data_IF_042474615638
#
_entry.id   IF_042474615638
#
_cell.length_a   1.000
_cell.length_b   1.000
_cell.length_c   1.000
_cell.angle_alpha   90.00
_cell.angle_beta   90.00
_cell.angle_gamma   90.00
#
_symmetry.space_group_name_H-M   'P 1'
#
loop_
_entity.id
_entity.type
_entity.pdbx_description
1 polymer ?
#
# COMPACT_ATOMS: atom_id res chain seq x y z
N UNK A 1 6.75 3.62 -29.02
CA UNK A 1 6.42 2.08 -29.65
C UNK A 1 5.25 1.72 -28.52
N UNK A 2 4.03 1.48 -29.17
CA UNK A 2 2.91 1.33 -28.09
C UNK A 2 3.14 0.02 -27.37
N UNK A 3 3.02 -0.36 -26.40
CA UNK A 3 3.17 -1.68 -25.76
C UNK A 3 1.30 -1.77 -25.58
N UNK A 4 0.59 -2.62 -26.34
CA UNK A 4 -0.93 -2.87 -26.09
C UNK A 4 -0.52 -3.96 -25.37
N UNK A 5 -1.49 -4.23 -23.73
CA UNK A 5 -0.85 -5.20 -22.88
C UNK A 5 -2.54 -6.17 -23.42
N UNK A 6 -2.41 -7.28 -23.89
CA UNK A 6 -3.57 -8.36 -24.33
C UNK A 6 -4.13 -8.88 -23.21
N UNK A 7 -5.38 -8.34 -22.40
CA UNK A 7 -5.61 -9.40 -21.51
C UNK A 7 -6.51 -10.42 -22.45
N UNK A 8 -5.94 -11.56 -21.91
CA UNK A 8 -6.78 -12.50 -22.50
C UNK A 8 -7.73 -13.28 -21.43
N UNK A 9 -9.21 -13.14 -22.14
CA UNK A 9 -10.42 -13.34 -21.40
C UNK A 9 -10.53 -14.40 -22.30
N UNK A 10 -10.09 -16.12 -21.10
CA UNK A 10 -10.47 -17.29 -21.34
C UNK A 10 -11.76 -17.06 -21.53
N UNK A 11 -12.85 -17.44 -22.47
CA UNK A 11 -14.09 -18.20 -22.90
C UNK A 11 -13.95 -19.71 -22.31
N UNK A 12 -14.92 -19.99 -21.22
CA UNK A 12 -15.36 -21.49 -20.85
C UNK A 12 -16.31 -21.96 -21.52
N UNK A 13 -16.17 -22.52 -22.62
CA UNK A 13 -16.75 -23.49 -23.29
C UNK A 13 -16.93 -24.79 -22.32
N UNK A 14 -17.95 -25.44 -21.66
CA UNK A 14 -18.36 -26.41 -21.16
C UNK A 14 -18.61 -27.76 -21.92
N UNK A 15 -17.70 -28.63 -22.63
CA UNK A 15 -17.69 -29.62 -22.69
C UNK A 15 -18.06 -30.82 -22.25
N UNK A 16 -19.32 -31.87 -22.01
CA UNK A 16 -19.33 -32.58 -20.78
C UNK A 16 -18.99 -34.07 -22.04
N UNK A 17 -18.02 -34.67 -21.11
CA UNK A 17 -18.10 -36.23 -21.84
C UNK A 17 -18.00 -37.03 -20.48
N UNK A 18 -18.30 -37.92 -20.72
CA UNK A 18 -18.19 -39.11 -19.07
C UNK A 18 -17.25 -39.97 -19.73
N UNK A 19 -16.64 -40.96 -19.15
CA UNK A 19 -16.44 -42.43 -19.72
C UNK A 19 -14.83 -42.68 -19.09
N UNK A 20 -14.66 -43.72 -17.62
CA UNK A 20 -14.66 -44.32 -17.02
C UNK A 20 -12.67 -44.71 -17.35
N UNK A 21 -12.17 -44.70 -16.29
CA UNK A 21 -10.76 -46.27 -15.58
C UNK A 21 -9.55 -45.52 -16.18
N UNK A 22 -9.04 -45.89 -14.90
CA UNK A 22 -7.80 -46.73 -14.29
C UNK A 22 -6.50 -46.26 -14.73
N UNK A 23 -5.63 -45.71 -14.14
CA UNK A 23 -4.39 -46.12 -13.91
C UNK A 23 -3.77 -45.07 -12.89
N UNK A 24 -2.50 -45.98 -12.00
CA UNK A 24 -1.96 -44.86 -11.12
C UNK A 24 -0.37 -44.42 -11.94
N UNK A 25 -0.09 -43.29 -11.62
CA UNK A 25 1.26 -43.68 -11.62
C UNK A 25 1.40 -41.74 -10.95
N UNK A 26 2.53 -42.00 -9.76
CA UNK A 26 2.92 -40.72 -9.34
C UNK A 26 3.44 -39.70 -9.92
N UNK A 27 3.31 -38.32 -9.68
CA UNK A 27 3.79 -36.44 -9.87
C UNK A 27 4.03 -36.12 -8.92
N UNK A 28 4.87 -35.86 -8.20
CA UNK A 28 4.59 -34.71 -7.83
C UNK A 28 4.07 -33.23 -8.43
N UNK A 29 3.07 -32.95 -8.38
CA UNK A 29 2.55 -31.84 -8.45
C UNK A 29 3.63 -30.26 -7.89
N UNK A 30 3.96 -29.99 -8.60
CA UNK A 30 4.29 -28.15 -8.45
C UNK A 30 2.95 -27.43 -8.83
N UNK A 31 2.34 -27.61 -7.71
CA UNK A 31 1.00 -26.51 -7.83
C UNK A 31 1.69 -25.16 -8.09
N UNK A 32 2.52 -24.29 -9.18
CA UNK A 32 2.11 -23.09 -8.86
C UNK A 32 1.34 -21.84 -8.98
N UNK A 33 0.53 -21.97 -7.88
CA UNK A 33 -0.73 -21.23 -7.63
C UNK A 33 -0.75 -19.72 -8.63
N UNK A 34 -1.04 -19.65 -9.75
CA UNK A 34 -1.78 -18.64 -10.65
C UNK A 34 -2.29 -17.77 -10.19
N UNK A 35 -1.89 -17.09 -9.65
CA UNK A 35 -2.79 -15.82 -9.36
C UNK A 35 -4.26 -15.59 -9.94
N UNK A 36 -5.14 -15.94 -9.39
CA UNK A 36 -6.47 -15.69 -10.46
C UNK A 36 -6.84 -14.09 -10.43
N UNK A 37 -6.27 -13.09 -11.25
CA UNK A 37 -6.84 -12.02 -11.22
C UNK A 37 -8.56 -11.70 -10.69
N UNK A 38 -7.92 -10.27 -9.48
CA UNK A 38 -9.62 -10.12 -9.08
C UNK A 38 -10.20 -8.54 -10.00
N UNK A 39 -9.92 -8.52 -11.22
CA UNK A 39 -10.23 -7.90 -12.03
C UNK A 39 -11.90 -8.10 -12.60
N UNK A 40 -12.60 -7.40 -12.80
CA UNK A 40 -14.16 -8.12 -13.51
C UNK A 40 -14.82 -6.82 -14.09
N UNK A 41 -15.59 -7.33 -14.71
CA UNK A 41 -16.41 -6.28 -15.66
C UNK A 41 -17.55 -5.85 -15.27
N UNK A 42 -17.72 -6.15 -13.59
CA UNK A 42 -19.31 -5.91 -12.78
C UNK A 42 -18.95 -4.43 -12.69
N UNK A 43 -19.77 -3.36 -13.31
CA UNK A 43 -20.09 -2.14 -13.17
C UNK A 43 -20.03 -1.56 -11.84
N UNK A 44 -20.49 -2.52 -10.15
CA UNK A 44 -20.93 -2.21 -9.25
C UNK A 44 -19.34 -2.23 -8.24
N UNK A 45 -18.08 -2.86 -8.90
CA UNK A 45 -17.14 -3.22 -8.50
C UNK A 45 -16.48 -1.57 -8.33
N UNK A 46 -15.12 -1.53 -7.47
CA UNK A 46 -14.28 -0.15 -7.33
C UNK A 46 -13.44 0.04 -8.42
N UNK A 47 -13.42 0.95 -8.76
CA UNK A 47 -13.00 1.57 -10.10
C UNK A 47 -11.29 1.96 -9.78
N UNK A 48 -10.30 0.98 -9.87
CA UNK A 48 -8.77 1.33 -9.93
C UNK A 48 -8.61 2.11 -11.30
N UNK A 49 -8.32 3.30 -11.17
CA UNK A 49 -7.86 3.73 -12.19
C UNK A 49 -6.05 3.80 -12.57
N UNK A 50 -5.81 3.81 -13.59
CA UNK A 50 -4.09 3.02 -13.88
C UNK A 50 -3.44 4.11 -15.16
N UNK A 51 -2.45 4.57 -14.88
CA UNK A 51 -1.40 5.14 -16.50
C UNK A 51 0.12 4.29 -15.78
N UNK A 52 0.39 4.51 -17.05
CA UNK A 52 1.97 3.89 -17.37
C UNK A 52 2.71 5.13 -17.55
N UNK A 53 2.24 6.26 -17.09
CA UNK A 53 3.60 7.52 -17.19
C UNK A 53 3.43 7.29 -15.50
N UNK A 54 4.94 7.36 -14.93
CA UNK A 54 5.30 7.68 -13.83
C UNK A 54 6.10 8.99 -13.56
N UNK A 55 4.96 9.99 -14.29
CA UNK A 55 5.64 11.43 -14.10
C UNK A 55 5.09 12.11 -12.67
N UNK A 56 5.79 13.63 -12.77
CA UNK A 56 4.71 14.75 -11.78
C UNK A 56 3.09 14.88 -12.48
N UNK A 57 3.23 15.12 -13.60
CA UNK A 57 1.68 15.23 -14.58
C UNK A 57 0.82 13.99 -14.44
N UNK A 58 1.31 12.39 -14.31
CA UNK A 58 0.54 11.30 -14.53
C UNK A 58 0.08 10.89 -13.50
N UNK A 59 0.96 11.57 -11.99
CA UNK A 59 0.41 11.62 -10.70
C UNK A 59 -1.27 12.47 -10.76
N UNK A 60 -0.91 13.84 -11.17
CA UNK A 60 -2.02 14.17 -11.23
C UNK A 60 -3.09 13.77 -12.24
N UNK A 61 -3.15 13.50 -13.37
CA UNK A 61 -3.82 12.72 -14.24
C UNK A 61 -4.30 11.31 -13.37
N UNK A 62 -3.85 11.01 -12.58
CA UNK A 62 -4.59 9.60 -11.91
C UNK A 62 -5.55 9.83 -10.76
N UNK A 63 -5.16 11.27 -10.27
CA UNK A 63 -5.81 11.86 -8.65
C UNK A 63 -7.37 12.14 -9.61
N UNK A 64 -6.68 13.58 -10.80
CA UNK A 64 -8.23 13.75 -11.32
C UNK A 64 -8.99 12.54 -12.10
N UNK A 65 -8.54 11.50 -12.30
CA UNK A 65 -9.83 10.48 -12.81
C UNK A 65 -10.85 9.97 -12.10
N UNK A 66 -10.52 10.08 -10.65
CA UNK A 66 -11.26 9.91 -9.31
C UNK A 66 -12.26 10.58 -9.50
N UNK A 67 -12.33 11.58 -9.98
CA UNK A 67 -13.56 12.17 -9.72
C UNK A 67 -13.83 13.30 -8.44
N UNK A 68 -12.81 13.06 -7.58
CA UNK A 68 -13.05 13.60 -6.13
C UNK A 68 -11.81 14.59 -5.53
N UNK A 69 -12.45 15.77 -5.53
CA UNK A 69 -12.20 16.98 -5.20
C UNK A 69 -11.09 17.15 -3.79
N UNK A 70 -9.95 17.35 -3.33
CA UNK A 70 -9.42 17.77 -2.32
C UNK A 70 -10.21 18.70 -1.63
N UNK A 71 -10.09 19.14 -0.47
CA UNK A 71 -10.59 20.00 0.63
C UNK A 71 -10.13 20.17 1.87
N UNK A 72 -10.48 21.22 2.53
CA UNK A 72 -10.31 21.53 4.00
C UNK A 72 -8.50 22.05 3.91
N UNK A 73 -8.02 21.10 4.87
CA UNK A 73 -6.42 21.02 5.51
C UNK A 73 -6.33 19.15 4.53
N UNK A 74 -5.54 19.55 3.85
CA UNK A 74 -4.88 18.19 3.20
C UNK A 74 -4.05 17.30 3.05
N UNK A 75 -3.48 16.72 4.06
CA UNK A 75 -2.48 15.56 4.37
C UNK A 75 -2.66 14.64 3.71
N UNK A 76 -0.87 14.63 2.84
CA UNK A 76 -0.42 14.03 1.30
C UNK A 76 0.38 12.78 2.29
N UNK A 77 -0.06 11.38 2.84
CA UNK A 77 0.78 10.74 3.34
C UNK A 77 1.60 9.84 3.01
N UNK A 78 2.97 9.94 3.07
CA UNK A 78 4.38 9.65 2.08
C UNK A 78 5.03 8.44 3.36
N UNK A 79 6.21 7.71 2.68
CA UNK A 79 7.32 7.93 3.32
C UNK A 79 8.94 8.24 2.50
N UNK A 80 8.82 9.33 3.76
CA UNK A 80 10.64 10.38 3.17
C UNK A 80 11.36 9.22 3.52
N UNK A 81 11.90 7.54 3.44
CA UNK A 81 12.66 6.88 3.44
C UNK A 81 13.39 6.79 4.74
N UNK A 82 14.58 5.84 5.00
CA UNK A 82 15.32 5.28 6.28
C UNK A 82 16.60 6.14 5.94
N UNK A 83 17.21 5.61 4.69
CA UNK A 83 18.54 6.68 3.92
C UNK A 83 18.37 7.56 2.42
N UNK A 84 19.36 8.20 2.09
CA UNK A 84 19.38 8.71 0.77
C UNK A 84 19.16 7.26 0.13
N UNK A 85 19.88 6.29 0.19
CA UNK A 85 19.67 5.32 -0.51
C UNK A 85 18.70 4.13 -1.07
N UNK A 86 17.59 4.29 0.35
CA UNK A 86 16.20 4.02 0.28
C UNK A 86 15.56 4.56 -0.93
N UNK A 87 14.32 3.36 -1.40
CA UNK A 87 13.49 3.74 -3.25
C UNK A 87 12.64 4.13 -3.17
N UNK A 88 11.88 5.58 -1.85
CA UNK A 88 11.34 6.26 -1.45
C UNK A 88 10.89 7.32 -2.98
N UNK A 89 9.48 7.61 -2.71
CA UNK A 89 9.40 8.37 -4.21
C UNK A 89 9.47 10.05 -3.56
N UNK A 90 10.63 10.25 -4.90
CA UNK A 90 11.40 11.36 -4.89
C UNK A 90 10.58 12.40 -4.51
N UNK A 91 11.04 13.71 -3.90
CA UNK A 91 10.06 14.71 -3.61
C UNK A 91 9.18 15.59 -5.17
N UNK A 92 10.36 15.69 -6.04
CA UNK A 92 10.28 15.67 -7.45
C UNK A 92 8.71 15.14 -8.34
N UNK A 93 8.86 13.98 -8.08
CA UNK A 93 8.02 13.15 -8.56
C UNK A 93 6.29 13.43 -7.98
N UNK A 94 6.60 13.86 -6.37
CA UNK A 94 5.28 13.94 -5.97
C UNK A 94 4.71 15.65 -5.98
N UNK A 95 5.15 16.39 -6.67
CA UNK A 95 5.32 17.81 -6.18
C UNK A 95 4.33 18.50 -7.15
N UNK A 96 3.92 18.06 -8.08
CA UNK A 96 2.76 18.79 -9.12
C UNK A 96 1.42 18.32 -8.02
N UNK A 97 1.12 16.87 -7.68
CA UNK A 97 0.03 16.52 -7.25
C UNK A 97 0.43 16.99 -6.19
N UNK A 98 1.08 17.37 -4.69
CA UNK A 98 0.85 17.83 -3.63
C UNK A 98 0.71 19.53 -4.00
N UNK A 99 1.08 20.00 -4.85
CA UNK A 99 0.83 21.11 -5.40
C UNK A 99 -0.79 21.43 -5.34
N UNK A 100 -1.08 20.96 -6.60
CA UNK A 100 -2.23 20.28 -7.00
C UNK A 100 -3.49 20.35 -5.85
N UNK A 101 -3.05 19.42 -4.81
CA UNK A 101 -4.36 19.34 -3.63
C UNK A 101 -3.85 20.58 -2.46
N UNK A 102 -2.88 21.21 -2.58
CA UNK A 102 -2.39 22.26 -1.55
C UNK A 102 -2.42 20.77 -0.15
N UNK A 103 -1.48 20.35 -0.81
CA UNK A 103 -0.94 19.46 0.64
C UNK A 103 -0.20 19.66 1.65
N UNK A 104 0.20 19.17 2.72
CA UNK A 104 1.18 19.00 3.97
C UNK A 104 1.46 17.56 3.69
N UNK A 105 2.77 17.65 3.50
CA UNK A 105 3.13 15.95 3.71
C UNK A 105 3.55 15.74 5.21
N UNK A 106 2.53 14.54 4.98
CA UNK A 106 2.90 14.03 6.52
C UNK A 106 3.52 12.42 6.86
N UNK A 107 3.73 12.59 7.74
CA UNK A 107 4.88 11.21 8.49
C UNK A 107 4.80 10.99 10.03
N UNK A 108 5.27 9.86 10.61
CA UNK A 108 4.73 9.57 11.63
C UNK A 108 6.72 8.81 11.95
N UNK A 109 7.15 9.14 13.26
CA UNK A 109 8.61 8.40 13.49
C UNK A 109 8.31 7.22 13.83
N UNK A 110 9.28 6.49 13.43
CA UNK A 110 9.72 5.28 13.38
C UNK A 110 9.26 4.41 14.82
N UNK A 111 9.81 2.98 14.99
CA UNK A 111 9.40 2.77 16.40
C UNK A 111 11.25 1.33 16.45
N UNK A 112 11.82 1.69 15.46
CA UNK A 112 12.83 0.97 15.58
C UNK A 112 13.91 2.58 15.83
N UNK A 113 14.92 1.86 15.78
CA UNK A 113 16.32 2.93 15.89
C UNK A 113 16.46 2.91 14.92
N UNK A 114 17.31 4.58 14.16
CA UNK A 114 17.19 5.09 13.10
C UNK A 114 17.37 6.53 12.70
N UNK A 115 16.92 6.96 11.54
CA UNK A 115 17.07 8.27 10.87
C UNK A 115 15.76 8.63 11.67
N UNK A 116 14.66 8.25 11.44
CA UNK A 116 13.24 8.60 11.98
C UNK A 116 12.89 8.18 13.11
N UNK A 117 13.83 7.52 13.89
CA UNK A 117 13.33 7.45 15.49
C UNK A 117 12.88 8.23 16.47
N UNK A 118 12.81 9.24 16.27
CA UNK A 118 12.66 10.33 16.94
C UNK A 118 12.45 11.80 15.84
N UNK A 119 11.61 12.62 16.51
CA UNK A 119 11.19 13.74 15.43
C UNK A 119 12.36 14.64 15.07
N UNK A 120 13.56 14.88 16.28
CA UNK A 120 14.69 15.50 15.98
C UNK A 120 15.29 15.05 14.48
N UNK A 121 15.58 13.46 14.31
CA UNK A 121 16.53 13.17 13.49
C UNK A 121 15.66 12.77 12.26
N UNK A 122 14.41 12.76 12.32
CA UNK A 122 13.52 12.61 11.57
C UNK A 122 13.14 14.15 10.47
N UNK A 123 13.64 15.21 11.22
CA UNK A 123 13.44 16.69 10.31
C UNK A 123 14.92 16.77 9.92
N UNK A 124 15.82 16.31 10.10
CA UNK A 124 17.31 16.06 9.90
C UNK A 124 16.78 15.63 8.43
N UNK A 125 16.23 14.44 8.49
CA UNK A 125 16.11 13.08 7.38
C UNK A 125 15.28 14.10 6.44
N UNK A 126 14.33 14.79 6.47
CA UNK A 126 13.61 14.97 5.60
C UNK A 126 14.05 16.27 5.16
N UNK A 127 14.57 17.10 5.82
CA UNK A 127 15.47 18.25 4.86
C UNK A 127 16.42 17.97 4.17
N UNK A 128 17.07 16.34 4.33
CA UNK A 128 18.51 16.22 3.70
C UNK A 128 17.57 15.74 2.49
N UNK A 129 16.87 15.06 2.07
CA UNK A 129 15.94 14.64 1.00
C UNK A 129 14.94 15.25 0.26
N UNK A 130 15.45 16.59 0.61
CA UNK A 130 14.55 17.97 0.53
C UNK A 130 12.81 18.28 -0.13
N UNK A 131 12.53 16.97 1.13
CA UNK A 131 10.49 17.13 0.94
C UNK A 131 10.14 18.69 1.66
N UNK A 132 10.94 19.40 2.08
CA UNK A 132 10.53 20.90 2.46
C UNK A 132 11.02 21.66 1.91
N UNK A 133 11.29 21.07 0.13
CA UNK A 133 11.47 22.44 -1.32
C UNK A 133 10.53 21.89 -1.88
N UNK A 134 9.18 20.85 -1.21
CA UNK A 134 7.91 20.50 -2.10
C UNK A 134 6.91 21.07 -1.66
N UNK A 135 6.60 20.58 0.19
CA UNK A 135 5.55 21.57 0.79
C UNK A 135 6.29 21.22 2.47
N UNK A 136 5.45 22.12 3.38
CA UNK A 136 5.29 21.57 4.58
C UNK A 136 5.52 20.27 4.95
N UNK A 137 6.17 19.78 6.01
CA UNK A 137 6.11 18.48 6.49
C UNK A 137 5.67 18.60 7.94
N UNK A 138 4.77 17.27 8.15
CA UNK A 138 3.99 17.52 9.52
C UNK A 138 5.08 15.80 9.85
N UNK A 139 5.67 16.00 11.26
CA UNK A 139 5.72 14.66 12.11
C UNK A 139 4.14 14.35 12.43
N UNK A 140 3.27 13.73 12.13
CA UNK A 140 2.18 13.79 13.28
C UNK A 140 1.72 13.12 14.27
N UNK A 141 3.28 12.67 15.03
CA UNK A 141 3.45 12.14 16.72
C UNK A 141 4.32 12.66 16.95
N UNK A 142 4.87 13.77 16.63
CA UNK A 142 5.59 14.68 17.31
C UNK A 142 6.01 15.01 18.67
N UNK A 143 4.33 15.81 18.98
CA UNK A 143 3.86 16.40 19.99
C UNK A 143 3.11 15.57 20.89
N UNK A 144 2.10 14.34 19.74
CA UNK A 144 1.58 13.45 21.12
C UNK A 144 0.89 12.57 20.15
N UNK A 145 -0.33 11.41 21.06
CA UNK A 145 -0.64 10.71 19.97
C UNK A 145 -2.21 10.60 20.61
N UNK A 146 -3.03 9.91 19.86
CA UNK A 146 -4.18 9.70 20.24
C UNK A 146 -4.74 8.12 19.86
N UNK A 147 -5.81 8.34 20.16
CA UNK A 147 -6.62 6.31 19.79
C UNK A 147 -7.51 6.54 19.51
N UNK A 148 -7.80 5.58 18.06
CA UNK A 148 -9.13 6.05 16.81
C UNK A 148 -9.33 4.62 17.78
N UNK A 149 -10.94 4.03 17.22
CA UNK A 149 -11.66 3.14 17.61
C UNK A 149 -11.49 2.34 16.75
N UNK A 150 -11.19 1.03 16.80
CA UNK A 150 -11.23 0.24 15.72
C UNK A 150 -12.87 -0.75 15.97
N UNK A 151 -13.67 -1.11 14.61
CA UNK A 151 -14.26 -2.04 14.20
C UNK A 151 -14.29 -3.64 15.07
N UNK A 152 -12.88 -3.90 14.38
CA UNK A 152 -12.70 -5.50 14.24
C UNK A 152 -11.72 -5.05 15.61
N UNK A 153 -12.10 -5.71 16.95
CA UNK A 153 -11.13 -5.63 18.39
C UNK A 153 -10.67 -7.12 18.17
N UNK A 154 -10.17 -7.96 17.56
CA UNK A 154 -9.46 -9.27 17.57
C UNK A 154 -8.33 -9.16 18.15
N UNK A 155 -7.32 -8.13 17.95
CA UNK A 155 -5.88 -8.23 17.96
C UNK A 155 -6.14 -7.05 18.78
N UNK A 156 -5.71 -5.70 17.88
CA UNK A 156 -6.15 -4.77 18.70
C UNK A 156 -7.38 -4.02 19.42
N UNK A 157 -7.45 -2.92 20.23
CA UNK A 157 -8.80 -2.55 21.02
C UNK A 157 -8.72 -1.00 20.28
N UNK A 158 -7.42 -0.50 19.91
CA UNK A 158 -7.61 0.85 19.43
C UNK A 158 -6.42 1.03 18.84
N UNK A 159 -6.16 1.42 17.70
CA UNK A 159 -5.54 2.28 16.59
C UNK A 159 -4.70 3.50 17.25
N UNK A 160 -3.33 3.54 17.82
CA UNK A 160 -2.71 4.33 18.22
C UNK A 160 -2.02 5.40 17.21
N UNK A 161 -2.43 6.24 16.80
CA UNK A 161 -2.02 7.27 15.40
C UNK A 161 -1.46 8.61 16.30
N UNK A 162 -0.42 9.46 15.90
CA UNK A 162 0.05 11.01 16.08
C UNK A 162 -1.51 11.71 16.07
N UNK A 163 -1.31 12.63 16.80
CA UNK A 163 -2.52 13.50 17.60
C UNK A 163 -3.09 14.98 16.48
N UNK A 164 -2.06 14.41 15.13
CA UNK A 164 -1.73 15.83 14.19
C UNK A 164 -2.67 15.77 13.37
N UNK A 165 -3.37 13.94 13.32
CA UNK A 165 -4.43 13.60 12.31
C UNK A 165 -5.57 14.89 12.56
N UNK A 166 -5.67 14.52 13.46
CA UNK A 166 -7.14 15.89 13.51
C UNK A 166 -6.95 17.43 12.63
N UNK A 167 -5.62 17.31 12.59
CA UNK A 167 -5.69 18.94 11.92
C UNK A 167 -5.86 18.79 10.32
N UNK A 168 -6.31 17.87 9.93
CA UNK A 168 -6.46 17.53 8.65
C UNK A 168 -7.94 16.55 8.08
N UNK A 169 -8.39 17.34 7.51
CA UNK A 169 -9.88 17.10 6.68
C UNK A 169 -9.86 16.32 5.60
N UNK A 170 -8.76 16.12 4.54
CA UNK A 170 -8.86 15.38 3.08
C UNK A 170 -7.53 14.34 3.71
N UNK A 171 -7.27 13.53 3.41
CA UNK A 171 -5.78 12.82 3.16
C UNK A 171 -5.94 12.02 1.84
N UNK A 172 -4.50 12.39 1.05
CA UNK A 172 -4.47 11.84 -0.01
C UNK A 172 -3.53 10.70 0.61
N UNK A 173 -3.46 9.34 0.64
CA UNK A 173 -2.76 7.94 1.16
C UNK A 173 -1.93 8.16 -0.23
N UNK A 174 -0.76 8.83 -0.24
CA UNK A 174 0.70 8.33 -1.33
C UNK A 174 1.27 7.17 -1.44
N UNK A 175 1.03 6.11 -1.55
CA UNK A 175 2.00 5.02 -1.46
C UNK A 175 3.27 4.58 -2.39
N UNK A 176 4.30 4.73 -2.16
CA UNK A 176 5.34 3.45 -2.46
C UNK A 176 4.74 2.04 -2.39
N UNK A 177 4.27 1.74 -3.58
CA UNK A 177 4.17 0.06 -3.98
C UNK A 177 5.42 -0.66 -3.91
N UNK A 178 5.67 -2.10 -2.64
CA UNK A 178 7.01 -2.22 -2.66
C UNK A 178 7.10 -3.27 -2.31
N UNK A 179 8.16 -4.75 -1.78
CA UNK A 179 8.19 -5.54 -0.75
C UNK A 179 8.12 -5.10 0.79
N UNK A 180 8.56 -6.09 1.41
CA UNK A 180 8.07 -5.99 3.09
C UNK A 180 8.72 -6.85 3.82
N UNK A 181 9.66 -6.47 4.30
CA UNK A 181 10.20 -7.73 5.36
C UNK A 181 9.20 -8.56 5.95
N UNK A 182 8.52 -7.74 6.34
CA UNK A 182 7.89 -8.80 7.71
C UNK A 182 6.19 -8.84 7.07
N UNK A 183 5.53 -7.43 6.45
CA UNK A 183 4.02 -7.91 5.61
C UNK A 183 3.98 -8.18 4.27
N UNK A 184 5.11 -8.72 3.81
CA UNK A 184 5.17 -9.28 2.32
C UNK A 184 5.20 -8.22 1.44
N UNK A 185 4.11 -6.96 1.34
CA UNK A 185 4.35 -6.05 0.76
C UNK A 185 3.88 -4.99 1.47
N UNK A 186 4.70 -3.54 0.69
CA UNK A 186 3.79 -2.32 1.38
C UNK A 186 2.91 -1.58 0.05
N UNK A 187 1.98 -1.38 0.29
CA UNK A 187 0.97 -0.21 -0.72
C UNK A 187 0.32 0.63 0.43
N UNK A 188 -0.98 0.93 -0.26
CA UNK A 188 -1.71 1.94 0.62
C UNK A 188 -2.23 1.27 1.50
N UNK A 189 -2.82 0.13 2.15
CA UNK A 189 -3.00 -0.70 3.66
C UNK A 189 -1.92 -0.15 4.73
N UNK A 190 -0.53 -0.60 3.84
CA UNK A 190 0.26 -0.45 5.17
C UNK A 190 0.61 1.26 5.19
N UNK A 191 0.71 2.07 4.42
CA UNK A 191 1.01 3.41 4.21
C UNK A 191 -0.08 4.02 5.24
N UNK A 192 -1.10 3.52 5.82
CA UNK A 192 -2.17 4.45 6.44
C UNK A 192 -2.61 3.46 7.77
N UNK A 193 -2.10 2.41 8.09
CA UNK A 193 -1.62 1.67 9.47
C UNK A 193 -0.70 1.60 9.86
N UNK A 194 0.15 1.15 9.72
CA UNK A 194 1.62 1.43 9.88
C UNK A 194 2.24 2.79 10.18
N UNK A 195 2.54 3.45 8.90
CA UNK A 195 2.75 5.03 8.07
C UNK A 195 1.78 6.17 9.20
N UNK A 196 0.48 5.77 9.72
CA UNK A 196 0.03 7.06 10.33
C UNK A 196 0.01 6.47 11.55
N UNK A 197 0.29 5.12 12.17
CA UNK A 197 0.62 4.70 13.44
C UNK A 197 1.79 5.73 14.28
N UNK A 198 1.77 6.19 15.65
CA UNK A 198 2.54 6.69 16.55
C UNK A 198 3.89 5.43 16.63
N UNK A 199 5.34 5.78 16.76
CA UNK A 199 6.00 4.80 17.74
C UNK A 199 5.53 3.71 18.53
N UNK A 200 4.34 4.23 19.34
CA UNK A 200 3.58 3.40 20.23
C UNK A 200 2.81 1.97 19.64
N UNK A 201 2.06 3.15 18.21
CA UNK A 201 0.95 2.29 17.78
C UNK A 201 1.67 1.58 16.93
N UNK A 202 2.85 1.70 16.16
CA UNK A 202 3.92 0.99 15.58
C UNK A 202 4.06 -0.40 16.23
N UNK A 203 4.35 -0.49 17.44
CA UNK A 203 4.56 -1.74 18.28
C UNK A 203 3.55 -2.53 18.80
N UNK A 204 2.19 -1.46 18.86
CA UNK A 204 0.63 -1.83 19.09
C UNK A 204 0.41 -3.06 18.06
N UNK A 205 0.98 -2.80 16.74
CA UNK A 205 0.36 -3.22 15.79
C UNK A 205 1.21 -4.47 15.63
N UNK A 206 2.81 -4.14 15.72
CA UNK A 206 3.37 -5.34 15.36
C UNK A 206 3.66 -6.44 16.09
N UNK A 207 3.49 -6.11 17.25
CA UNK A 207 2.76 -7.40 18.33
C UNK A 207 1.39 -7.86 18.68
N UNK A 208 0.66 -7.87 17.52
CA UNK A 208 -0.76 -8.36 16.97
C UNK A 208 -1.54 -7.85 18.68
N UNK A 209 -1.46 -6.41 19.38
CA UNK A 209 -2.13 -5.67 20.53
C UNK A 209 -1.76 -6.49 21.56
N UNK A 210 -0.53 -7.00 21.50
CA UNK A 210 -0.27 -7.50 22.69
C UNK A 210 0.95 -6.52 23.49
N UNK A 211 1.59 -5.50 22.75
CA UNK A 211 2.33 -4.33 23.63
C UNK A 211 2.76 -3.25 22.73
N UNK A 212 2.71 -2.12 23.53
CA UNK A 212 2.71 -0.51 22.73
C UNK A 212 3.97 0.01 23.50
N UNK A 213 5.19 -1.04 23.74
CA UNK A 213 6.28 -0.35 24.35
C UNK A 213 7.47 -1.84 24.18
N UNK A 214 7.35 -2.62 23.39
CA UNK A 214 8.33 -3.83 22.85
C UNK A 214 7.65 -4.25 21.75
N UNK A 215 9.30 -4.03 20.75
CA UNK A 215 8.83 -4.88 19.47
C UNK A 215 8.63 -6.51 19.71
N UNK A 216 7.59 -7.16 19.41
CA UNK A 216 7.15 -8.34 19.56
C UNK A 216 6.27 -8.59 17.73
N UNK A 217 6.96 -9.90 16.81
CA UNK A 217 6.75 -10.00 15.62
C UNK A 217 6.66 -11.75 15.41
N UNK A 218 6.26 -12.18 16.21
CA UNK A 218 5.86 -14.17 16.72
C UNK A 218 4.54 -14.02 15.96
N UNK A 219 4.12 -13.43 15.52
CA UNK A 219 2.69 -13.53 15.25
C UNK A 219 2.15 -13.52 14.18
N UNK A 220 2.38 -13.32 12.89
CA UNK A 220 2.68 -12.80 11.23
C UNK A 220 1.08 -12.51 10.76
N UNK A 221 0.19 -14.08 11.19
CA UNK A 221 -1.30 -13.42 10.78
C UNK A 221 -1.71 -12.55 11.68
N UNK A 222 -1.62 -12.72 12.61
CA UNK A 222 -2.12 -12.15 14.00
C UNK A 222 -1.74 -10.25 13.68
N UNK A 223 -0.26 -9.88 13.14
CA UNK A 223 -0.31 -8.76 12.60
C UNK A 223 -0.40 -7.90 11.50
N UNK A 224 -0.78 -8.78 10.41
CA UNK A 224 -1.45 -8.56 9.18
C UNK A 224 -2.89 -8.35 9.27
N UNK A 225 -3.25 -9.00 10.74
CA UNK A 225 -4.94 -8.37 10.31
C UNK A 225 -4.67 -7.13 11.73
N UNK A 226 -3.85 -7.12 12.38
CA UNK A 226 -4.07 -5.95 13.17
C UNK A 226 -3.77 -4.68 12.21
N UNK A 227 -2.88 -4.67 11.15
CA UNK A 227 -2.48 -3.61 10.53
C UNK A 227 -4.19 -3.58 9.30
N UNK A 228 -5.16 -4.61 9.47
CA UNK A 228 -5.97 -3.99 8.54
C UNK A 228 -7.01 -3.71 9.32
N UNK A 229 -6.90 -3.67 10.98
CA UNK A 229 -7.96 -3.31 11.64
C UNK A 229 -7.61 -2.02 11.77
N UNK A 230 -6.26 -1.53 12.13
CA UNK A 230 -5.64 -0.41 12.24
C UNK A 230 -5.96 0.83 10.41
N UNK A 231 -5.79 -0.07 9.57
CA UNK A 231 -6.30 0.77 8.08
C UNK A 231 -7.87 1.02 8.17
N UNK A 232 -8.66 0.03 8.86
CA UNK A 232 -9.86 0.35 8.61
C UNK A 232 -10.03 1.96 9.77
N UNK A 233 -9.33 1.99 10.81
CA UNK A 233 -9.62 2.63 11.88
C UNK A 233 -9.02 3.95 10.89
N UNK A 234 -8.56 4.55 10.43
CA UNK A 234 -7.81 5.39 9.50
C UNK A 234 -8.70 5.78 9.02
N UNK A 235 -9.19 4.58 7.58
CA UNK A 235 -9.96 4.98 6.53
C UNK A 235 -11.38 5.42 7.38
N UNK A 236 -12.32 4.86 8.63
CA UNK A 236 -13.30 5.48 9.23
C UNK A 236 -12.94 6.40 9.92
N UNK A 237 -12.15 6.92 10.29
CA UNK A 237 -11.80 8.41 10.73
C UNK A 237 -12.07 9.54 9.70
N UNK A 238 -11.56 9.21 8.66
CA UNK A 238 -11.31 10.12 7.33
C UNK A 238 -12.94 10.05 6.69
N UNK A 239 -13.67 8.88 6.84
CA UNK A 239 -15.02 9.02 6.40
C UNK A 239 -15.83 9.36 7.12
N UNK A 240 -15.93 10.16 8.02
CA UNK A 240 -17.12 10.68 9.09
C UNK A 240 -17.13 11.90 7.97
N UNK A 241 -18.58 12.46 8.61
CA UNK A 241 -19.29 14.01 7.90
C UNK A 241 -17.77 15.11 7.83
N UNK A 242 -17.69 15.89 7.06
CA UNK A 242 -16.53 16.82 6.65
C UNK A 242 -15.11 16.43 6.62
N UNK A 243 -15.19 15.00 6.52
CA UNK A 243 -13.73 14.46 6.07
C UNK A 243 -13.50 13.33 5.16
N UNK A 244 -12.20 13.02 3.78
CA UNK A 244 -12.52 11.90 3.05
C UNK A 244 -10.90 11.72 2.79
N UNK A 245 -10.66 10.28 2.33
CA UNK A 245 -9.66 9.78 1.98
C UNK A 245 -9.49 9.16 0.74
N UNK A 246 -8.31 9.56 0.20
CA UNK A 246 -8.27 8.66 -1.71
C UNK A 246 -6.84 8.13 -1.22
N UNK A 247 -6.92 7.25 -2.00
CA UNK A 247 -5.26 6.32 -2.23
C UNK A 247 -4.96 6.14 -3.31
N UNK A 248 -3.66 5.93 -3.63
CA UNK A 248 -2.85 6.20 -4.48
C UNK A 248 -1.42 5.24 -4.56
N UNK A 249 -1.25 4.24 -5.33
CA UNK A 249 0.29 3.72 -4.75
C UNK A 249 0.58 4.01 -6.42
N UNK A 250 2.15 4.06 -6.45
CA UNK A 250 3.18 4.20 -7.33
C UNK A 250 4.42 3.23 -7.41
N UNK A 251 3.93 2.26 -8.42
CA UNK A 251 4.79 1.08 -8.74
C UNK A 251 5.96 1.58 -9.51
N UNK A 252 7.13 2.12 -9.26
CA UNK A 252 8.48 2.14 -8.98
C UNK A 252 9.54 2.00 -8.64
N UNK A 253 11.05 1.38 -8.49
CA UNK A 253 11.74 1.04 -8.16
C UNK A 253 11.19 -0.08 -6.91
N UNK A 254 10.69 -0.81 -7.69
CA UNK A 254 9.87 -1.89 -6.40
C UNK A 254 10.78 -2.57 -6.35
N UNK A 255 11.31 -2.65 -4.80
CA UNK A 255 12.55 -3.48 -4.57
C UNK A 255 11.44 -4.72 -3.60
N UNK A 256 12.44 -5.76 -3.45
CA UNK A 256 11.93 -6.77 -2.32
C UNK A 256 11.89 -5.92 -0.91
N UNK A 257 12.77 -4.59 -0.81
CA UNK A 257 12.81 -4.47 0.56
C UNK A 257 12.17 -3.20 0.93
N UNK A 258 11.34 -2.54 1.59
CA UNK A 258 10.70 -1.48 1.91
C UNK A 258 11.50 -0.03 2.35
N UNK A 259 10.76 1.10 2.21
CA UNK A 259 11.88 2.55 2.04
C UNK A 259 12.24 2.69 3.94
N UNK A 260 11.88 1.95 4.75
CA UNK A 260 12.64 1.57 5.54
C UNK A 260 13.47 0.92 6.15
N UNK A 261 14.16 -0.08 5.09
CA UNK A 261 15.62 0.05 4.60
C UNK A 261 16.06 0.74 4.62
N UNK A 262 17.79 1.09 4.69
CA UNK A 262 18.74 1.95 4.35
C UNK A 262 19.44 1.42 3.49
N UNK A 263 19.49 0.44 3.69
CA UNK A 263 20.12 -0.43 2.11
C UNK A 263 19.58 -0.85 1.13
N UNK A 264 18.36 -1.38 0.83
CA UNK A 264 17.53 -1.88 -0.06
C UNK A 264 17.98 -2.56 -1.28
N UNK A 265 17.61 -3.79 -1.62
CA UNK A 265 17.97 -4.38 -2.81
C UNK A 265 17.70 -4.13 -3.76
N UNK A 266 18.53 -4.02 -5.09
CA UNK A 266 18.28 -3.54 -5.97
C UNK A 266 16.92 -3.92 -7.10
N UNK A 267 16.00 -2.77 -7.44
CA UNK A 267 14.79 -3.30 -7.59
C UNK A 267 14.68 -4.58 -9.66
N UNK A 268 14.10 -5.40 -9.44
CA UNK A 268 14.38 -6.40 -10.11
C UNK A 268 12.99 -6.70 -11.06
N UNK A 269 12.22 -5.61 -10.63
CA UNK A 269 10.54 -5.70 -11.44
C UNK A 269 10.90 -4.22 -12.17
N UNK A 270 10.63 -3.97 -13.78
CA UNK A 270 10.56 -2.69 -13.88
C UNK A 270 9.19 -2.15 -13.48
N UNK A 271 9.00 -0.22 -13.27
CA UNK A 271 8.29 0.15 -13.27
C UNK A 271 7.15 -0.27 -13.91
N UNK A 272 5.78 -0.10 -13.69
CA UNK A 272 4.85 -0.35 -14.11
C UNK A 272 3.83 0.52 -14.41
N UNK A 273 3.35 1.68 -13.45
CA UNK A 273 2.56 2.57 -13.59
C UNK A 273 1.89 3.50 -11.92
N UNK A 274 1.58 4.25 -12.35
CA UNK A 274 0.82 4.46 -11.37
C UNK A 274 -1.12 4.29 -10.93
N UNK A 275 -1.55 3.86 -9.71
CA UNK A 275 -2.86 3.71 -9.44
C UNK A 275 -3.50 4.83 -8.37
N UNK A 276 -4.82 4.61 -8.78
CA UNK A 276 -5.51 5.21 -7.80
C UNK A 276 -7.15 4.43 -7.09
N UNK A 277 -7.70 4.48 -6.29
CA UNK A 277 -8.90 4.06 -6.19
C UNK A 277 -9.60 4.61 -4.94
N UNK A 278 -10.59 4.83 -4.52
CA UNK A 278 -11.11 4.93 -3.27
C UNK A 278 -11.74 4.11 -2.31
N UNK A 279 -11.12 2.62 -2.81
CA UNK A 279 -11.27 1.53 -2.21
C UNK A 279 -9.50 1.62 -2.09
N UNK A 280 -9.04 1.37 -0.69
CA UNK A 280 -7.53 0.64 -0.71
C UNK A 280 -7.38 -0.53 -1.03
N UNK A 281 -8.41 -1.73 -0.74
CA UNK A 281 -8.60 -2.96 -0.45
C UNK A 281 -8.55 -3.34 -2.48
N UNK A 282 -9.21 -2.59 -2.99
CA UNK A 282 -9.27 -3.06 -4.53
C UNK A 282 -7.75 -2.14 -5.08
N UNK A 283 -7.32 -1.07 -4.88
CA UNK A 283 -5.83 -0.35 -5.13
C UNK A 283 -4.71 -1.61 -4.92
N UNK A 284 -4.64 -2.40 -3.09
CA UNK A 284 -3.34 -3.17 -3.41
C UNK A 284 -3.64 -4.03 -3.82
N UNK A 285 -5.15 -4.63 -4.05
CA UNK A 285 -5.20 -5.93 -5.17
C UNK A 285 -4.74 -5.57 -6.22
N UNK A 286 -5.40 -4.35 -7.27
CA UNK A 286 -4.90 -4.29 -8.38
C UNK A 286 -3.08 -4.58 -8.89
N UNK A 287 -2.37 -3.76 -7.87
CA UNK A 287 -0.83 -3.76 -7.50
C UNK A 287 -0.45 -5.29 -7.64
N UNK A 288 -1.06 -6.38 -6.91
CA UNK A 288 -0.94 -7.80 -6.54
C UNK A 288 -1.29 -8.06 -7.98
N UNK A 289 -2.01 -8.15 -8.71
CA UNK A 289 -2.52 -8.75 -9.88
C UNK A 289 -1.34 -8.39 -10.53
N UNK A 290 -0.92 -7.01 -10.86
CA UNK A 290 0.00 -6.54 -11.78
C UNK A 290 1.23 -7.05 -11.52
N UNK A 291 1.60 -7.40 -10.09
CA UNK A 291 3.00 -8.10 -9.88
C UNK A 291 2.90 -9.96 -10.20
N UNK A 292 1.95 -10.44 -9.93
CA UNK A 292 1.60 -11.66 -10.23
C UNK A 292 1.31 -11.84 -11.25
N UNK A 293 1.13 -11.11 -12.08
CA UNK A 293 0.44 -11.12 -13.85
C UNK A 293 1.52 -11.03 -14.59
N UNK A 294 3.03 -10.22 -14.01
CA UNK A 294 4.16 -9.97 -14.87
C UNK A 294 4.57 -11.21 -15.36
N UNK A 295 5.20 -10.91 -16.85
CA UNK A 295 5.92 -12.33 -17.46
C UNK A 295 7.56 -11.43 -17.53
N UNK A 296 7.91 -12.70 -17.01
CA UNK A 296 9.48 -12.29 -16.69
C UNK A 296 9.98 -12.09 -17.73
N UNK A 297 11.11 -11.50 -18.08
CA UNK A 297 12.15 -11.01 -19.00
C UNK A 297 13.49 -10.38 -18.49
N UNK A 298 14.80 -10.94 -19.73
CA UNK A 298 15.93 -10.42 -18.85
C UNK A 298 15.81 -9.18 -18.48
N UNK A 299 16.02 -9.09 -17.11
CA UNK A 299 16.70 -7.72 -16.68
C UNK A 299 14.73 -7.12 -16.50
N UNK A 300 14.05 -7.99 -16.48
CA UNK A 300 12.81 -7.60 -15.81
C UNK A 300 11.83 -9.11 -15.18
N UNK A 301 11.99 -8.82 -13.90
CA UNK A 301 11.71 -10.08 -13.03
C UNK A 301 11.07 -10.07 -11.56
N UNK A 302 9.73 -10.58 -11.32
CA UNK A 302 9.04 -9.77 -10.83
C UNK A 302 8.87 -11.05 -9.08
N UNK A 303 9.90 -12.24 -9.59
CA UNK A 303 9.67 -13.39 -8.84
C UNK A 303 10.18 -12.91 -7.69
N UNK A 304 11.36 -12.70 -7.48
CA UNK A 304 11.47 -12.35 -6.10
C UNK A 304 10.84 -11.64 -5.42
N UNK A 305 10.16 -10.64 -5.46
CA UNK A 305 9.08 -9.93 -4.93
C UNK A 305 7.90 -10.62 -4.70
N UNK A 306 7.44 -11.71 -6.09
CA UNK A 306 6.20 -12.41 -5.75
C UNK A 306 6.62 -13.51 -4.78
N UNK A 307 8.06 -13.86 -4.37
CA UNK A 307 8.22 -14.65 -3.86
C UNK A 307 8.64 -14.14 -1.98
N UNK A 308 8.96 -12.89 -2.10
CA UNK A 308 8.80 -12.23 -0.48
C UNK A 308 7.32 -12.30 -0.20
N UNK A 309 6.35 -11.76 -1.04
CA UNK A 309 4.68 -11.44 -0.70
C UNK A 309 4.09 -12.83 -0.18
N UNK A 310 4.40 -13.77 -0.60
CA UNK A 310 4.21 -15.48 -0.44
C UNK A 310 4.96 -15.98 0.85
N UNK A 311 5.90 -15.81 1.05
CA UNK A 311 6.64 -16.13 2.17
C UNK A 311 6.74 -15.73 3.69
N UNK A 312 5.88 -13.89 3.77
CA UNK A 312 5.47 -13.29 4.35
C UNK A 312 4.16 -13.31 4.40
N UNK A 313 2.95 -14.37 3.71
CA UNK A 313 1.65 -14.35 4.12
C UNK A 313 0.81 -12.96 3.81
N UNK A 314 1.64 -12.29 2.88
CA UNK A 314 1.15 -10.57 2.36
C UNK A 314 -0.28 -10.62 1.87
N UNK A 315 -0.59 -11.60 0.97
CA UNK A 315 -2.09 -11.58 0.46
C UNK A 315 -2.89 -11.76 1.42
N UNK A 316 -2.83 -11.95 2.86
CA UNK A 316 -3.74 -12.97 4.24
C UNK A 316 -4.49 -11.49 4.64
N UNK A 317 -3.52 -9.60 4.55
CA UNK A 317 -4.25 -8.54 4.76
C UNK A 317 -4.91 -8.16 3.61
N UNK A 318 -5.26 -8.68 2.57
CA UNK A 318 -6.31 -8.17 1.60
C UNK A 318 -7.23 -9.24 1.86
N UNK A 319 -6.87 -9.89 1.90
CA UNK A 319 -8.38 -11.18 2.82
C UNK A 319 -9.15 -10.76 4.14
N UNK A 320 -8.18 -10.49 5.11
CA UNK A 320 -8.73 -9.83 6.13
C UNK A 320 -9.35 -8.84 5.90
N UNK A 321 -8.75 -7.74 5.35
CA UNK A 321 -9.39 -6.06 5.15
C UNK A 321 -10.64 -6.38 4.29
N UNK A 322 -10.93 -7.13 3.64
CA UNK A 322 -12.28 -7.21 3.20
C UNK A 322 -13.63 -8.03 3.84
N UNK A 323 -12.91 -9.16 4.50
CA UNK A 323 -13.66 -9.92 5.76
C UNK A 323 -14.02 -8.95 7.14
N UNK A 324 -13.47 -7.85 6.96
CA UNK A 324 -13.94 -7.05 8.19
C UNK A 324 -14.59 -5.64 7.33
N UNK A 325 -14.52 -5.84 6.10
CA UNK A 325 -15.60 -4.83 5.34
C UNK A 325 -15.30 -3.48 5.04
N UNK A 326 -13.40 -3.44 5.49
CA UNK A 326 -12.68 -2.35 4.96
C UNK A 326 -12.72 -1.45 2.78
N UNK A 327 -12.82 -2.96 2.47
CA UNK A 327 -12.92 -3.13 1.08
C UNK A 327 -13.00 -3.94 0.26
N UNK A 328 -13.18 -4.14 -0.99
CA UNK A 328 -13.11 -5.14 -2.02
C UNK A 328 -12.36 -5.72 -2.63
N UNK A 329 -11.69 -6.71 -2.85
CA UNK A 329 -10.74 -7.31 -3.67
C UNK A 329 -10.80 -7.08 -4.90
N UNK A 330 -12.46 -7.00 -5.42
CA UNK A 330 -12.76 -7.43 -6.89
C UNK A 330 -13.26 -5.41 -7.33
N UNK A 331 -12.31 -5.63 -8.54
CA UNK A 331 -12.13 -4.23 -9.02
C UNK A 331 -12.67 -4.03 -10.39
N UNK A 332 -12.73 -3.09 -11.22
CA UNK A 332 -12.60 -2.54 -12.55
C UNK A 332 -10.98 -1.72 -12.58
N UNK A 333 -10.13 -2.65 -13.79
CA UNK A 333 -9.32 -1.44 -13.76
C UNK A 333 -9.49 -0.95 -15.36
N UNK A 334 -9.28 0.76 -15.07
CA UNK A 334 -9.67 1.40 -15.78
C UNK A 334 -8.22 2.25 -16.10
N UNK A 335 -7.83 2.08 -17.69
CA UNK A 335 -6.51 2.11 -17.93
C UNK A 335 -6.82 3.90 -18.85
N UNK A 336 -6.02 4.72 -18.60
CA UNK A 336 -6.12 6.32 -18.53
C UNK A 336 -4.90 6.49 -19.45
N UNK A 337 -4.28 5.99 -20.34
CA UNK A 337 -3.58 6.80 -21.40
C UNK A 337 -3.86 6.89 -22.50
#
# INVERSE_FOLDING_TARGET
>A
MKRRFIILASLLTVFTFAGCSSARSGKTAEEGNAAVSNATEDPSAAKVYFTSDISPEGLVKVYEALGVKSFGRVAVKISTGESSESNYLRPELISDLVHEVNGTLVECNTAYGGNRGNSANHRQAIAERGFEKVAKVDIMDEEGEIRLPVVDDKHIKYDIVGDHIQNYDFMVNLAHFKGHAIGGFGGVLKNQSIGVASSAGKLYIHSAGRSSTRWLSDDQDGFLESMASAAQAVHNYFKQEGKDIIYIDVMNNMSVDCDCDGHPAKPRLKDIGVLASTDPVALDQACIDLVFGHIDSEGDDAKPLQERINRQHGLHILDYSESIGLGSRKYQLVDID
#
